data_IF_029154172983
#
_entry.id   IF_029154172983
#
_cell.length_a   1.000
_cell.length_b   1.000
_cell.length_c   1.000
_cell.angle_alpha   90.00
_cell.angle_beta   90.00
_cell.angle_gamma   90.00
#
_symmetry.space_group_name_H-M   'P 1'
#
loop_
_entity.id
_entity.type
_entity.pdbx_description
1 polymer ?
#
# COMPACT_ATOMS: atom_id res chain seq x y z
N UNK A 1 -13.70 -9.21 5.49
CA UNK A 1 -13.21 -9.82 4.69
C UNK A 1 -13.33 -11.34 5.05
N UNK A 2 -13.29 -12.42 4.06
CA UNK A 2 -12.86 -13.94 4.20
C UNK A 2 -11.55 -14.52 3.20
N UNK A 3 -11.24 -15.52 4.18
CA UNK A 3 -9.51 -15.97 3.83
C UNK A 3 -10.17 -17.34 2.80
N UNK A 4 -9.48 -17.95 1.97
CA UNK A 4 -9.63 -19.17 1.39
C UNK A 4 -7.93 -19.79 1.83
N UNK A 5 -8.28 -20.84 2.79
CA UNK A 5 -7.45 -21.71 2.84
C UNK A 5 -6.86 -22.62 1.47
N UNK A 6 -5.93 -23.03 1.56
CA UNK A 6 -5.10 -23.63 0.43
C UNK A 6 -5.92 -25.11 0.07
N UNK A 7 -6.73 -25.11 0.84
CA UNK A 7 -8.00 -26.82 0.76
C UNK A 7 -9.22 -25.96 0.30
N UNK A 8 -9.64 -24.76 -0.64
CA UNK A 8 -10.67 -24.31 -1.22
C UNK A 8 -11.57 -24.01 0.14
N UNK A 9 -11.76 -24.69 1.38
CA UNK A 9 -12.45 -24.00 2.61
C UNK A 9 -12.29 -22.29 2.88
N UNK A 10 -13.46 -21.61 2.73
CA UNK A 10 -13.09 -20.45 3.07
C UNK A 10 -12.69 -20.77 4.62
N UNK A 11 -11.82 -19.46 4.95
CA UNK A 11 -11.06 -19.38 6.61
C UNK A 11 -12.12 -18.38 7.13
N UNK A 12 -12.57 -18.91 8.16
CA UNK A 12 -13.16 -18.28 9.11
C UNK A 12 -11.90 -16.68 10.25
N UNK A 13 -12.01 -15.72 9.83
CA UNK A 13 -11.38 -15.27 10.60
C UNK A 13 -11.09 -14.58 11.72
N UNK A 14 -12.76 -15.36 12.25
CA UNK A 14 -12.87 -15.00 13.81
C UNK A 14 -12.44 -16.22 14.61
N UNK A 15 -11.76 -16.91 14.14
CA UNK A 15 -11.27 -18.34 14.01
C UNK A 15 -9.80 -18.55 14.35
N UNK A 16 -8.76 -19.04 15.03
CA UNK A 16 -7.72 -19.31 14.81
C UNK A 16 -7.30 -20.58 13.47
N UNK A 17 -5.96 -20.13 12.61
CA UNK A 17 -5.80 -20.79 11.25
C UNK A 17 -4.86 -20.80 11.51
N UNK A 18 -4.08 -21.75 10.27
CA UNK A 18 -2.50 -21.98 9.62
C UNK A 18 -2.81 -21.33 8.48
N UNK A 19 -2.39 -20.20 8.17
CA UNK A 19 -1.98 -20.08 6.51
C UNK A 19 -1.25 -20.81 5.78
N UNK A 20 0.18 -21.59 5.92
CA UNK A 20 0.59 -22.96 5.56
C UNK A 20 0.34 -24.19 6.27
N UNK A 21 0.72 -25.11 4.91
CA UNK A 21 0.74 -26.40 5.92
C UNK A 21 1.41 -27.45 5.05
N UNK A 22 1.78 -28.50 5.08
CA UNK A 22 2.49 -29.36 5.02
C UNK A 22 2.26 -29.78 3.38
N UNK A 23 1.29 -29.20 2.64
CA UNK A 23 1.34 -29.95 1.24
C UNK A 23 0.78 -28.42 -0.03
N UNK A 24 0.97 -27.25 0.90
CA UNK A 24 0.36 -26.05 0.68
C UNK A 24 1.02 -25.01 1.14
N UNK A 25 1.69 -24.42 0.09
CA UNK A 25 2.43 -22.94 0.37
C UNK A 25 2.09 -21.89 0.60
N UNK A 26 0.90 -21.79 0.18
CA UNK A 26 0.47 -20.65 -0.18
C UNK A 26 -1.27 -20.40 0.78
N UNK A 27 -1.21 -19.18 0.77
CA UNK A 27 -2.25 -18.22 0.86
C UNK A 27 -3.06 -17.28 0.80
N UNK A 28 -4.59 -17.43 0.79
CA UNK A 28 -5.58 -16.52 0.02
C UNK A 28 -5.78 -15.32 0.70
N UNK A 29 -6.43 -13.75 0.56
CA UNK A 29 -7.03 -13.29 1.17
C UNK A 29 -7.88 -12.50 0.27
N UNK A 30 -8.78 -12.70 0.63
CA UNK A 30 -10.04 -11.71 -0.62
C UNK A 30 -10.90 -10.72 0.77
N UNK A 31 -9.71 -9.27 0.11
CA UNK A 31 -10.32 -8.26 0.86
C UNK A 31 -11.53 -7.41 -0.34
N UNK A 32 -12.01 -7.18 -0.89
CA UNK A 32 -12.87 -7.05 -1.80
C UNK A 32 -13.35 -5.47 -1.84
N UNK A 33 -13.56 -5.16 -0.34
CA UNK A 33 -14.07 -3.76 0.39
C UNK A 33 -12.60 -2.70 0.31
N UNK A 34 -12.33 -3.64 1.24
CA UNK A 34 -10.87 -2.72 1.74
C UNK A 34 -9.54 -2.58 0.19
N UNK A 35 -9.19 -3.65 -0.54
CA UNK A 35 -8.24 -3.29 -1.66
C UNK A 35 -9.09 -2.23 -2.81
N UNK A 36 -10.62 -1.83 -2.96
CA UNK A 36 -11.17 -1.43 -3.47
C UNK A 36 -11.11 0.25 -3.19
N UNK A 37 -9.77 0.60 -2.15
CA UNK A 37 -9.09 2.19 -1.86
C UNK A 37 -7.74 2.65 -2.82
N UNK A 38 -7.74 2.38 -3.98
CA UNK A 38 -6.67 2.46 -4.73
C UNK A 38 -5.78 3.75 -4.07
N UNK A 39 -4.52 3.27 -3.65
CA UNK A 39 -3.80 4.38 -3.52
C UNK A 39 -3.53 4.85 -2.03
N UNK A 40 -4.77 4.07 -0.93
CA UNK A 40 -4.62 4.02 0.12
C UNK A 40 -4.19 3.01 0.41
N UNK A 41 -3.13 3.04 1.97
CA UNK A 41 -2.01 1.91 2.48
C UNK A 41 -3.08 1.50 3.36
N UNK A 42 -2.62 0.09 2.56
CA UNK A 42 -3.74 -1.23 3.75
C UNK A 42 -2.67 -1.40 4.79
N UNK A 43 -4.00 -1.90 5.69
CA UNK A 43 -3.03 -2.42 6.81
C UNK A 43 -3.68 -3.66 7.48
N UNK A 44 -2.95 -5.05 7.78
CA UNK A 44 -3.27 -6.22 8.32
C UNK A 44 -2.66 -6.59 9.34
N UNK A 45 -3.17 -6.08 10.41
CA UNK A 45 -2.43 -6.48 11.72
C UNK A 45 -2.81 -8.22 12.31
N UNK A 46 -1.86 -8.73 12.56
CA UNK A 46 -1.63 -10.19 12.74
C UNK A 46 -1.14 -10.42 14.40
N UNK A 47 -1.99 -11.23 14.84
CA UNK A 47 -1.81 -12.10 15.98
C UNK A 47 -1.78 -13.31 15.33
N UNK A 48 -0.36 -13.77 16.01
CA UNK A 48 0.28 -15.02 16.35
C UNK A 48 -0.23 -15.75 17.63
N UNK A 49 -0.66 -17.34 17.51
CA UNK A 49 -0.48 -17.43 18.99
C UNK A 49 0.70 -17.97 19.33
N UNK A 50 1.05 -18.29 20.57
CA UNK A 50 2.16 -18.24 21.49
C UNK A 50 3.08 -19.29 20.91
N UNK A 51 3.41 -20.06 19.97
CA UNK A 51 3.92 -20.99 19.82
C UNK A 51 4.05 -20.81 18.31
N UNK A 52 3.75 -19.93 17.69
CA UNK A 52 4.15 -20.07 16.32
C UNK A 52 5.18 -19.73 15.89
N UNK A 53 5.84 -20.00 14.75
CA UNK A 53 6.52 -19.39 13.74
C UNK A 53 8.45 -19.78 13.73
N UNK A 54 8.71 -20.49 14.29
CA UNK A 54 10.00 -21.12 13.90
C UNK A 54 10.26 -21.41 12.58
N UNK A 55 11.48 -20.87 12.22
CA UNK A 55 11.54 -20.77 10.51
C UNK A 55 12.66 -21.18 10.53
N UNK A 56 13.42 -22.00 9.27
CA UNK A 56 14.66 -21.44 8.82
C UNK A 56 15.57 -19.92 8.10
N UNK A 57 16.84 -19.66 8.25
CA UNK A 57 17.14 -19.06 7.71
C UNK A 57 16.79 -18.87 6.04
N UNK A 58 16.52 -19.32 5.45
CA UNK A 58 16.47 -19.35 3.98
C UNK A 58 14.82 -19.35 3.58
N UNK A 59 13.60 -18.89 4.54
CA UNK A 59 12.29 -18.96 4.56
C UNK A 59 11.89 -17.27 4.13
N UNK A 60 11.64 -17.27 2.66
CA UNK A 60 10.93 -15.92 2.33
C UNK A 60 9.51 -16.25 1.64
N UNK A 61 8.80 -15.65 2.43
CA UNK A 61 7.53 -14.65 1.62
C UNK A 61 7.66 -14.12 0.42
N UNK A 62 6.64 -14.29 -0.33
CA UNK A 62 5.91 -13.67 -1.44
C UNK A 62 4.66 -13.09 -1.23
N UNK A 63 4.32 -11.67 -1.35
CA UNK A 63 3.11 -10.99 -1.18
C UNK A 63 2.67 -10.58 -2.68
N UNK A 64 1.81 -11.12 -3.17
CA UNK A 64 1.40 -11.08 -4.20
C UNK A 64 -0.48 -10.43 -4.22
N UNK A 65 -0.66 -9.86 -5.71
CA UNK A 65 -2.09 -9.01 -5.85
C UNK A 65 -2.50 -10.24 -7.58
N UNK A 66 -3.43 -10.41 -7.47
CA UNK A 66 -4.25 -11.06 -8.64
C UNK A 66 -4.55 -9.68 -9.44
N UNK A 67 -4.15 -9.93 -10.92
CA UNK A 67 -4.10 -8.94 -12.02
C UNK A 67 -5.10 -9.91 -13.16
N UNK A 68 -4.94 -10.98 -13.15
CA UNK A 68 -5.66 -11.15 -14.16
C UNK A 68 -5.81 -12.75 -14.43
N UNK A 69 -6.88 -13.44 -14.85
CA UNK A 69 -6.90 -15.10 -14.63
C UNK A 69 -6.11 -15.78 -13.90
N UNK A 70 -4.77 -16.11 -14.70
CA UNK A 70 -3.29 -16.82 -14.18
C UNK A 70 -2.13 -15.82 -13.76
N UNK A 71 -2.43 -14.31 -13.69
CA UNK A 71 -1.54 -13.23 -13.71
C UNK A 71 -1.54 -12.76 -12.20
N UNK A 72 -0.34 -13.15 -11.36
CA UNK A 72 -0.12 -12.50 -9.90
C UNK A 72 1.35 -11.30 -10.52
N UNK A 73 0.82 -10.17 -9.41
CA UNK A 73 1.99 -9.23 -9.64
C UNK A 73 2.39 -9.20 -8.18
N UNK A 74 3.40 -8.57 -8.30
CA UNK A 74 4.25 -8.40 -6.43
C UNK A 74 4.33 -7.48 -5.93
N UNK A 75 3.88 -7.23 -4.76
CA UNK A 75 3.97 -6.84 -3.99
C UNK A 75 5.16 -6.31 -2.73
N UNK A 76 5.86 -7.46 -2.59
CA UNK A 76 6.82 -6.90 -1.84
C UNK A 76 7.14 -8.72 -1.35
N UNK A 77 8.29 -8.94 -0.42
CA UNK A 77 9.15 -10.08 -0.18
C UNK A 77 9.76 -9.68 1.27
N UNK A 78 9.25 -10.80 1.98
CA UNK A 78 9.93 -10.72 3.70
C UNK A 78 10.64 -11.86 4.15
N UNK A 79 11.23 -11.93 4.86
CA UNK A 79 12.36 -13.11 5.65
C UNK A 79 12.13 -12.94 7.08
N UNK A 80 12.28 -13.98 8.10
CA UNK A 80 12.81 -13.99 9.39
C UNK A 80 13.45 -12.61 9.56
N UNK A 81 14.42 -12.44 8.89
CA UNK A 81 15.39 -11.37 9.20
C UNK A 81 15.17 -9.81 8.67
N UNK A 82 14.30 -9.74 7.55
CA UNK A 82 14.04 -8.66 6.74
C UNK A 82 12.56 -8.38 6.68
N UNK A 83 12.27 -7.30 6.87
CA UNK A 83 10.76 -6.86 6.40
C UNK A 83 10.54 -6.12 4.91
N UNK A 84 11.39 -6.36 4.11
CA UNK A 84 10.78 -5.98 2.98
C UNK A 84 12.76 -6.68 2.20
N UNK A 85 12.90 -7.27 1.14
CA UNK A 85 13.98 -7.23 0.09
C UNK A 85 14.12 -6.76 -0.38
N UNK A 86 12.86 -5.86 -1.51
CA UNK A 86 12.73 -5.50 -2.65
C UNK A 86 11.83 -4.49 -2.48
N UNK A 87 12.23 -3.14 -3.02
CA UNK A 87 11.13 -1.84 -3.58
C UNK A 87 10.50 -2.23 -4.50
N UNK A 88 8.80 -2.62 -4.61
CA UNK A 88 8.21 -3.03 -5.80
C UNK A 88 7.39 -1.38 -6.08
N UNK A 89 8.00 -0.63 -5.41
CA UNK A 89 7.07 1.09 -5.66
C UNK A 89 5.57 0.73 -4.63
N UNK A 90 5.14 -0.19 -4.10
CA UNK A 90 3.98 -0.63 -3.33
C UNK A 90 4.35 0.18 -1.84
N UNK A 91 5.57 0.41 -1.30
CA UNK A 91 5.97 1.08 0.21
C UNK A 91 5.77 -0.21 0.83
N UNK A 92 6.22 -1.51 0.48
CA UNK A 92 5.61 -3.04 1.24
C UNK A 92 6.60 -3.17 2.23
N UNK A 93 5.91 -3.83 3.73
CA UNK A 93 6.66 -4.10 4.62
C UNK A 93 6.05 -4.95 5.27
N UNK A 94 6.69 -6.41 5.79
CA UNK A 94 6.00 -7.32 6.96
C UNK A 94 6.92 -6.80 8.16
N UNK A 95 6.35 -6.24 9.20
CA UNK A 95 6.76 -6.64 10.17
C UNK A 95 6.29 -7.43 11.22
N UNK A 96 5.50 -8.52 10.64
CA UNK A 96 5.40 -10.48 11.43
C UNK A 96 6.71 -11.11 11.12
N UNK A 97 7.80 -10.65 10.19
CA UNK A 97 8.75 -11.13 9.68
C UNK A 97 8.68 -12.48 9.52
N UNK A 98 7.90 -12.61 8.10
CA UNK A 98 7.08 -13.66 7.47
C UNK A 98 6.60 -14.61 8.38
N UNK A 99 5.73 -14.40 9.13
CA UNK A 99 4.89 -14.70 9.96
C UNK A 99 5.47 -15.75 11.26
N UNK A 100 6.52 -14.79 11.78
CA UNK A 100 7.59 -15.62 12.82
C UNK A 100 7.44 -14.94 14.00
N UNK A 101 6.69 -13.90 14.28
CA UNK A 101 6.23 -13.31 14.85
C UNK A 101 4.68 -12.47 14.90
N UNK A 102 4.32 -12.08 15.87
CA UNK A 102 2.77 -11.06 15.80
C UNK A 102 3.41 -9.49 15.40
N UNK A 103 3.31 -9.51 14.17
CA UNK A 103 2.97 -7.90 13.90
C UNK A 103 2.32 -7.37 12.34
N UNK A 104 2.67 -6.52 11.90
CA UNK A 104 1.63 -5.50 10.82
C UNK A 104 1.95 -5.74 9.76
N UNK A 105 1.43 -6.03 8.72
CA UNK A 105 2.03 -5.92 7.17
C UNK A 105 1.15 -4.32 6.50
N UNK A 106 1.73 -4.21 5.87
CA UNK A 106 1.73 -2.49 5.28
C UNK A 106 2.11 -2.79 3.87
N UNK A 107 1.23 -2.05 2.85
CA UNK A 107 1.50 -1.78 1.48
C UNK A 107 0.77 -0.84 0.94
N UNK A 108 1.22 0.20 -0.12
CA UNK A 108 -0.01 0.86 -0.61
C UNK A 108 -0.74 0.20 -1.71
N UNK A 109 -2.03 0.24 -1.87
CA UNK A 109 -3.42 -0.32 -2.27
C UNK A 109 -3.23 0.04 -4.11
N UNK A 110 -2.62 -1.10 -5.01
CA UNK A 110 -2.13 -0.79 -5.73
C UNK A 110 -3.58 0.11 -6.55
N UNK A 111 -3.48 0.93 -7.34
CA UNK A 111 -4.75 1.85 -8.41
C UNK A 111 -5.29 0.94 -9.09
N UNK A 112 -5.39 0.02 -9.80
CA UNK A 112 -5.76 -0.65 -10.80
C UNK A 112 -6.05 -2.40 -10.59
N UNK A 113 -5.98 -2.72 -9.03
CA UNK A 113 -6.49 -3.83 -8.50
C UNK A 113 -7.90 -4.24 -8.40
N UNK A 114 -8.06 -4.37 -9.64
CA UNK A 114 -9.70 -5.00 -10.16
C UNK A 114 -10.23 -6.11 -9.31
N UNK A 115 -11.30 -6.25 -9.29
CA UNK A 115 -12.28 -7.39 -9.06
C UNK A 115 -11.79 -8.38 -10.43
N UNK A 116 -11.18 -9.49 -10.11
CA UNK A 116 -10.83 -10.77 -10.40
C UNK A 116 -11.57 -12.47 -10.27
N UNK A 117 -11.90 -12.85 -10.91
CA UNK A 117 -12.02 -14.26 -10.76
C UNK A 117 -11.40 -15.16 -10.08
N UNK A 118 -11.29 -15.62 -9.24
CA UNK A 118 -10.21 -17.17 -8.08
C UNK A 118 -11.63 -17.75 -7.53
N UNK A 119 -11.19 -18.98 -9.08
CA UNK A 119 -12.34 -20.03 -8.34
C UNK A 119 -13.39 -19.57 -9.07
N UNK A 120 -14.32 -19.87 -7.49
CA UNK A 120 -15.27 -19.64 -7.72
C UNK A 120 -16.08 -18.51 -7.00
N UNK A 121 -15.25 -17.51 -6.89
CA UNK A 121 -15.42 -16.06 -6.01
C UNK A 121 -14.72 -14.82 -6.70
N UNK A 122 -15.40 -14.07 -7.09
CA UNK A 122 -14.79 -12.79 -7.58
C UNK A 122 -14.68 -11.59 -6.27
N UNK A 123 -13.53 -11.14 -6.45
CA UNK A 123 -12.81 -10.66 -5.34
C UNK A 123 -11.88 -10.14 -5.72
N UNK A 124 -10.99 -8.88 -4.50
CA UNK A 124 -9.45 -8.60 -4.62
C UNK A 124 -8.75 -9.31 -4.03
N UNK A 125 -7.66 -10.48 -5.03
CA UNK A 125 -7.52 -11.36 -4.15
C UNK A 125 -6.13 -11.10 -3.86
N UNK A 126 -5.56 -10.71 -2.65
CA UNK A 126 -4.06 -11.35 -2.37
C UNK A 126 -3.57 -12.86 -2.20
N UNK A 127 -2.45 -12.85 -2.59
CA UNK A 127 -1.47 -14.29 -2.05
C UNK A 127 -0.63 -14.11 -1.23
N UNK A 128 -0.38 -14.77 -0.14
CA UNK A 128 0.92 -14.65 0.36
C UNK A 128 1.62 -16.54 0.15
N UNK A 129 2.52 -16.45 -0.17
CA UNK A 129 3.15 -17.82 -0.86
C UNK A 129 4.59 -18.02 -0.41
N UNK A 130 5.29 -18.99 0.75
CA UNK A 130 6.61 -19.14 0.71
C UNK A 130 7.25 -19.78 -0.49
N UNK A 131 7.90 -19.04 -0.72
CA UNK A 131 8.88 -18.55 -1.89
C UNK A 131 10.38 -19.29 -1.93
N UNK A 132 10.51 -19.73 -0.85
CA UNK A 132 11.90 -20.30 -0.13
C UNK A 132 11.77 -20.70 0.94
N UNK A 133 12.50 -21.76 1.63
CA UNK A 133 12.50 -22.12 3.03
C UNK A 133 11.49 -23.10 3.16
N UNK A 134 11.56 -22.89 4.45
CA UNK A 134 10.48 -23.62 5.45
C UNK A 134 10.38 -23.14 6.80
N UNK A 135 8.80 -23.51 7.38
CA UNK A 135 8.42 -23.44 9.12
C UNK A 135 9.32 -24.78 9.50
N UNK A 136 9.92 -24.67 10.61
CA UNK A 136 10.30 -25.90 11.72
C UNK A 136 8.73 -25.67 12.54
N UNK A 137 8.17 -24.91 12.44
CA UNK A 137 6.91 -24.65 13.56
C UNK A 137 5.69 -24.04 12.67
N UNK A 138 4.80 -24.45 12.10
CA UNK A 138 3.96 -23.77 11.47
C UNK A 138 3.25 -22.59 12.20
N UNK A 139 3.62 -21.41 11.41
CA UNK A 139 2.75 -20.51 12.38
C UNK A 139 1.02 -20.79 12.18
N UNK A 140 0.25 -20.39 13.36
CA UNK A 140 -1.08 -20.08 13.78
C UNK A 140 -1.45 -18.74 13.77
N UNK A 141 -2.21 -18.27 12.99
CA UNK A 141 -3.00 -17.01 13.06
C UNK A 141 -3.70 -17.17 13.86
N UNK A 142 -3.53 -16.35 15.05
CA UNK A 142 -5.05 -16.37 16.25
C UNK A 142 -6.29 -15.59 16.16
N UNK A 143 -5.48 -13.96 15.69
CA UNK A 143 -6.61 -12.92 15.00
C UNK A 143 -5.77 -12.35 13.65
N UNK A 144 -6.59 -11.94 12.98
CA UNK A 144 -6.71 -10.94 11.79
C UNK A 144 -7.56 -10.03 11.58
N UNK A 145 -6.77 -8.50 11.34
CA UNK A 145 -7.53 -7.35 11.24
C UNK A 145 -7.20 -6.93 10.26
N UNK A 146 -8.17 -6.02 9.34
CA UNK A 146 -7.83 -5.58 8.14
C UNK A 146 -8.38 -3.95 8.35
N UNK A 147 -7.31 -2.81 8.14
CA UNK A 147 -7.86 -1.64 8.18
C UNK A 147 -7.60 -1.26 6.76
N UNK A 148 -7.72 0.17 6.43
CA UNK A 148 -6.89 0.96 5.53
C UNK A 148 -7.08 2.43 6.08
N UNK A 149 -5.77 3.25 5.54
CA UNK A 149 -6.01 4.76 5.84
C UNK A 149 -5.19 5.58 4.64
N UNK A 150 -5.31 6.66 4.12
CA UNK A 150 -4.52 7.65 3.26
C UNK A 150 -3.80 8.41 4.15
N UNK A 151 -2.97 7.74 3.34
CA UNK A 151 -1.03 9.01 3.87
C UNK A 151 -1.70 10.28 3.58
N UNK A 152 -1.56 11.42 4.39
CA UNK A 152 -2.29 13.06 4.27
C UNK A 152 -0.95 13.38 2.93
N UNK A 153 -2.31 13.70 1.99
CA UNK A 153 -1.29 14.08 0.68
C UNK A 153 0.24 15.67 1.02
N UNK A 154 0.96 15.28 1.46
CA UNK A 154 1.78 16.53 1.63
C UNK A 154 2.50 17.09 -0.04
N UNK A 155 2.18 18.05 -0.11
CA UNK A 155 2.77 18.59 -1.04
C UNK A 155 4.06 19.82 -0.68
N UNK A 156 4.95 19.18 -1.37
CA UNK A 156 6.21 19.38 -1.19
C UNK A 156 6.55 20.76 -2.04
N UNK A 157 5.86 21.09 -2.83
CA UNK A 157 6.25 22.10 -4.36
C UNK A 157 4.89 22.17 -5.33
N UNK A 158 4.69 23.24 -5.32
CA UNK A 158 3.90 23.27 -6.59
C UNK A 158 4.64 24.39 -7.66
N UNK A 159 4.51 24.24 -9.07
CA UNK A 159 5.26 25.00 -9.48
C UNK A 159 4.15 25.26 -10.77
N UNK A 160 4.05 26.52 -11.52
CA UNK A 160 3.39 27.10 -12.30
C UNK A 160 3.78 27.26 -13.59
N UNK A 161 4.13 26.79 -14.35
CA UNK A 161 4.52 26.84 -16.10
C UNK A 161 3.59 27.39 -16.69
N UNK A 162 3.84 28.77 -17.52
CA UNK A 162 2.94 29.08 -18.42
C UNK A 162 4.01 28.08 -19.89
N UNK A 163 2.82 27.42 -21.07
CA UNK A 163 2.87 27.25 -21.72
C UNK A 163 3.53 28.06 -23.31
N UNK A 164 4.22 28.38 -23.45
CA UNK A 164 4.48 28.99 -24.03
C UNK A 164 4.25 28.46 -25.54
N UNK A 165 3.75 29.25 -26.26
CA UNK A 165 3.22 29.18 -27.89
C UNK A 165 4.83 29.00 -28.47
N UNK A 166 4.57 27.91 -29.11
CA UNK A 166 6.25 27.87 -30.17
C UNK A 166 7.50 28.85 -30.44
N UNK A 167 8.52 28.33 -30.15
CA UNK A 167 9.63 28.79 -30.54
C UNK A 167 10.69 29.64 -30.28
N UNK A 168 11.57 29.43 -29.36
CA UNK A 168 12.89 29.32 -29.33
C UNK A 168 13.45 28.63 -27.84
N UNK A 169 14.49 27.69 -28.13
CA UNK A 169 14.88 27.38 -27.39
C UNK A 169 16.40 28.57 -26.91
N UNK A 170 15.97 28.93 -25.15
CA UNK A 170 17.02 29.64 -24.85
C UNK A 170 17.93 28.63 -23.35
N UNK A 171 18.79 28.32 -24.10
CA UNK A 171 19.73 27.69 -22.47
C UNK A 171 19.76 28.15 -21.25
N UNK A 172 19.52 27.00 -20.42
CA UNK A 172 19.55 26.90 -18.97
C UNK A 172 19.28 27.90 -17.81
N UNK A 173 18.13 27.91 -17.95
CA UNK A 173 17.43 28.31 -16.64
C UNK A 173 16.13 29.02 -16.13
N UNK A 174 15.40 28.34 -15.74
CA UNK A 174 14.20 28.75 -14.93
C UNK A 174 12.62 29.65 -16.01
N UNK A 175 13.13 29.85 -16.69
CA UNK A 175 12.45 30.83 -17.69
C UNK A 175 11.23 29.83 -18.18
N UNK A 176 10.10 30.34 -17.65
CA UNK A 176 8.99 29.66 -17.30
C UNK A 176 8.75 28.64 -16.29
N UNK A 177 8.83 28.87 -15.41
CA UNK A 177 8.66 28.64 -14.11
C UNK A 177 8.49 29.37 -13.04
N UNK A 178 7.17 29.86 -12.79
CA UNK A 178 7.31 30.43 -11.52
C UNK A 178 6.93 29.54 -10.26
N UNK A 179 7.04 30.40 -9.32
CA UNK A 179 6.59 29.35 -7.76
C UNK A 179 5.20 30.63 -7.43
N UNK A 180 4.10 30.13 -6.80
CA UNK A 180 3.25 30.54 -5.74
C UNK A 180 3.49 31.37 -5.03
N UNK A 181 3.62 33.10 -4.89
CA UNK A 181 4.06 33.84 -3.37
C UNK A 181 3.63 33.97 -2.39
N UNK A 182 1.59 33.51 -2.63
CA UNK A 182 1.14 33.32 -0.97
C UNK A 182 -0.01 32.24 -1.39
N UNK A 183 -0.37 31.06 -0.22
CA UNK A 183 -1.27 30.45 -0.08
C UNK A 183 -1.84 30.42 0.88
N UNK A 184 -3.41 29.07 1.26
CA UNK A 184 -4.16 29.50 2.01
C UNK A 184 -4.59 28.42 2.15
N UNK A 185 -5.11 27.78 3.39
CA UNK A 185 -5.98 26.64 3.50
C UNK A 185 -7.39 27.30 4.08
N UNK A 186 -8.08 27.42 3.41
CA UNK A 186 -9.24 28.29 3.44
C UNK A 186 -9.09 29.50 3.97
N UNK A 187 -8.89 30.27 5.20
CA UNK A 187 -8.50 31.38 5.46
C UNK A 187 -7.31 31.18 6.25
N UNK A 188 -6.48 30.05 6.56
CA UNK A 188 -4.95 30.24 7.26
C UNK A 188 -4.25 29.80 5.78
N UNK A 189 -2.97 30.68 5.95
CA UNK A 189 -1.67 31.05 5.94
C UNK A 189 -0.89 29.77 6.02
N UNK A 190 -0.60 29.35 4.74
CA UNK A 190 0.47 28.49 4.25
C UNK A 190 1.89 28.73 3.97
N UNK A 191 2.86 28.00 4.55
CA UNK A 191 3.91 28.25 4.47
C UNK A 191 4.75 27.11 3.25
N UNK A 192 5.18 28.09 2.01
CA UNK A 192 5.33 27.39 0.80
C UNK A 192 6.81 26.81 0.86
N UNK A 193 7.56 27.56 2.25
CA UNK A 193 9.14 26.93 2.73
C UNK A 193 9.80 25.41 2.75
N UNK A 194 8.16 24.83 3.08
CA UNK A 194 8.55 23.19 3.82
C UNK A 194 7.00 22.52 3.07
N UNK A 195 7.28 21.35 3.60
CA UNK A 195 6.07 20.34 3.04
C UNK A 195 4.53 20.80 4.20
N UNK A 196 3.47 21.10 3.42
CA UNK A 196 2.59 21.31 3.81
C UNK A 196 0.82 20.80 3.14
N UNK A 197 0.02 20.80 3.88
CA UNK A 197 -1.49 20.43 3.89
C UNK A 197 -2.21 20.99 3.32
N UNK A 198 -2.47 20.84 1.72
CA UNK A 198 -3.09 22.19 1.19
C UNK A 198 -4.24 21.95 1.87
N UNK A 199 -5.03 21.37 2.13
CA UNK A 199 -6.77 21.21 2.45
C UNK A 199 -6.90 21.36 4.54
N UNK A 200 -5.54 21.45 4.85
CA UNK A 200 -5.54 21.53 6.55
C UNK A 200 -5.03 20.41 7.12
N UNK A 201 -4.70 20.19 8.26
CA UNK A 201 -4.50 18.58 8.77
C UNK A 201 -5.72 17.88 9.03
N UNK A 202 -6.93 18.47 9.06
CA UNK A 202 -8.43 18.08 8.96
C UNK A 202 -9.82 18.06 7.82
N UNK A 203 -8.90 18.02 6.82
CA UNK A 203 -9.89 18.49 5.35
C UNK A 203 -11.25 17.74 5.71
N UNK A 204 -12.42 18.72 5.50
CA UNK A 204 -13.73 18.78 5.49
C UNK A 204 -14.23 19.01 4.51
N UNK A 205 -15.49 18.82 3.82
CA UNK A 205 -16.36 18.98 2.67
C UNK A 205 -15.84 20.63 2.17
N UNK A 206 -16.22 21.26 1.28
CA UNK A 206 -15.99 22.80 1.00
C UNK A 206 -14.56 23.10 1.40
N UNK A 207 -13.28 22.78 2.14
CA UNK A 207 -12.38 22.96 1.79
C UNK A 207 -11.73 23.80 0.69
N UNK A 208 -11.40 24.52 1.09
CA UNK A 208 -10.20 25.09 -0.39
C UNK A 208 -9.38 25.37 -0.26
N UNK A 209 -8.55 24.85 -1.22
CA UNK A 209 -7.33 25.58 -1.27
C UNK A 209 -6.78 26.86 -2.05
N UNK A 210 -6.01 27.97 -1.71
CA UNK A 210 -5.91 28.77 -2.74
C UNK A 210 -4.41 29.26 -3.13
N UNK A 211 -3.94 29.51 -4.11
CA UNK A 211 -2.94 30.47 -4.24
C UNK A 211 -2.92 31.29 -4.92
N UNK A 212 -1.93 32.15 -5.34
CA UNK A 212 -1.27 33.43 -5.81
C UNK A 212 -0.30 33.53 -6.45
N UNK A 213 -0.12 33.42 -7.76
CA UNK A 213 1.29 33.55 -8.30
C UNK A 213 0.81 34.69 -9.67
N UNK A 214 1.12 35.96 -9.14
CA UNK A 214 1.35 37.51 -9.98
C UNK A 214 1.94 37.19 -11.01
N UNK A 215 2.61 36.66 -11.21
CA UNK A 215 3.76 36.32 -12.42
C UNK A 215 2.92 35.06 -13.76
N UNK A 216 2.41 34.23 -12.95
CA UNK A 216 1.99 33.50 -14.12
C UNK A 216 0.20 34.06 -14.26
N UNK A 217 -0.39 34.29 -13.39
CA UNK A 217 -1.81 34.68 -13.47
C UNK A 217 -1.99 35.80 -13.93
N UNK A 218 -1.90 37.00 -14.20
CA UNK A 218 -2.00 38.37 -14.10
C UNK A 218 -2.09 38.58 -15.63
N UNK A 219 -2.82 37.51 -16.26
CA UNK A 219 -3.37 37.84 -17.88
C UNK A 219 -4.91 38.67 -17.83
#
# INVERSE_FOLDING_TARGET
>A
AMGMGSNNNPVDFGKPFQPFGESYTYWYLDGAKLFANGGAMAQIDVTLAPTAGAANADLRLEWEYKTGATTWQLLGQSTPTNTALADTGANFQDDTRAFTRSGQVRFRIPLGWDLQDHRSRRGRWLRVKIAAGSYATMPTVADLTLSWYWELPRVRQITVTRGAEDGAASDGASAGRSFPELSFANSTPLDLGRDFAPFGNQPAYNDAFYMACDTALAQ
#
